data_IF_408657342660
#
_entry.id   IF_408657342660
#
_cell.length_a   1.000
_cell.length_b   1.000
_cell.length_c   1.000
_cell.angle_alpha   90.00
_cell.angle_beta   90.00
_cell.angle_gamma   90.00
#
_symmetry.space_group_name_H-M   'P 1'
#
loop_
_entity.id
_entity.type
_entity.pdbx_description
1 polymer ?
#
# COMPACT_ATOMS: atom_id res chain seq x y z
N UNK A 1 36.35 -0.41 46.85
CA UNK A 1 36.14 -1.83 45.72
C UNK A 1 34.24 -1.68 45.61
N UNK A 2 33.87 -1.71 44.33
CA UNK A 2 32.69 -1.35 43.14
C UNK A 2 31.62 -0.57 43.78
N UNK A 3 31.43 0.23 43.53
CA UNK A 3 30.68 0.89 42.28
C UNK A 3 29.40 0.36 41.49
N UNK A 4 28.30 0.99 41.91
CA UNK A 4 27.29 1.26 40.98
C UNK A 4 26.15 0.14 41.04
N UNK A 5 25.10 0.46 41.07
CA UNK A 5 23.90 0.58 39.74
C UNK A 5 22.86 1.71 39.98
N UNK A 6 23.00 1.95 38.41
CA UNK A 6 22.36 3.52 38.18
C UNK A 6 20.55 3.35 38.49
N UNK A 7 19.74 4.05 39.06
CA UNK A 7 18.91 4.17 38.12
C UNK A 7 18.43 4.85 36.60
N UNK A 8 17.85 3.99 35.88
CA UNK A 8 17.30 4.24 35.29
C UNK A 8 16.53 4.69 34.61
N UNK A 9 15.60 5.96 33.98
CA UNK A 9 14.40 6.28 33.97
C UNK A 9 14.08 5.83 32.17
N UNK A 10 13.33 4.60 31.89
CA UNK A 10 12.63 4.48 30.49
C UNK A 10 12.06 5.61 29.77
N UNK A 11 12.62 6.66 29.00
CA UNK A 11 12.58 7.57 28.21
C UNK A 11 10.96 6.70 27.21
N UNK A 12 9.99 6.77 27.25
CA UNK A 12 9.28 6.65 26.27
C UNK A 12 9.55 7.21 24.90
N UNK A 13 9.96 6.54 24.16
CA UNK A 13 9.67 6.69 22.72
C UNK A 13 8.43 6.95 22.35
N UNK A 14 7.99 7.82 21.90
CA UNK A 14 6.61 8.01 21.45
C UNK A 14 7.31 7.83 19.46
N UNK A 15 7.95 7.06 18.88
CA UNK A 15 7.65 6.47 17.41
C UNK A 15 6.13 6.82 16.58
N UNK A 16 5.91 8.38 16.29
CA UNK A 16 5.11 8.61 15.51
C UNK A 16 5.43 8.39 14.00
N UNK A 17 5.10 7.50 13.12
CA UNK A 17 5.57 7.43 11.76
C UNK A 17 4.46 8.41 11.09
N UNK A 18 5.46 9.97 11.13
CA UNK A 18 5.04 10.88 10.13
C UNK A 18 5.27 10.87 8.62
N UNK A 19 4.59 10.79 7.91
CA UNK A 19 5.34 10.19 6.23
C UNK A 19 6.41 11.10 6.01
N UNK A 20 7.64 10.16 5.82
CA UNK A 20 8.70 10.90 5.06
C UNK A 20 8.61 11.35 3.59
N UNK A 21 8.72 12.46 3.17
CA UNK A 21 8.69 13.16 1.90
C UNK A 21 9.55 12.31 0.95
N UNK A 22 9.55 12.32 -0.18
CA UNK A 22 10.16 11.45 -1.62
C UNK A 22 11.66 11.89 -1.99
N UNK A 23 12.39 10.41 -1.58
CA UNK A 23 14.30 10.42 -2.11
C UNK A 23 13.98 10.06 -3.67
N UNK A 24 15.16 11.20 -4.16
CA UNK A 24 15.46 11.50 -5.50
C UNK A 24 16.04 10.34 -6.66
N UNK A 25 15.13 9.57 -7.73
CA UNK A 25 15.89 9.38 -9.03
C UNK A 25 16.92 8.12 -8.85
N UNK A 26 16.62 6.95 -7.87
CA UNK A 26 17.09 5.70 -8.57
C UNK A 26 15.90 5.14 -8.87
N UNK A 27 15.57 4.57 -10.10
CA UNK A 27 14.74 3.51 -10.44
C UNK A 27 13.57 3.39 -9.82
N UNK A 28 12.32 4.14 -9.48
CA UNK A 28 11.38 3.88 -8.77
C UNK A 28 11.07 2.44 -8.65
N UNK A 29 10.87 1.90 -7.59
CA UNK A 29 9.97 0.46 -7.74
C UNK A 29 9.02 0.54 -8.84
N UNK A 30 8.47 1.31 -8.67
CA UNK A 30 6.65 1.56 -9.84
C UNK A 30 7.34 1.97 -11.04
N UNK A 31 8.52 2.31 -11.13
CA UNK A 31 8.93 2.09 -12.64
C UNK A 31 9.58 1.56 -13.20
N UNK A 32 10.42 0.32 -12.15
CA UNK A 32 10.58 -1.31 -12.43
C UNK A 32 9.34 -1.85 -12.44
N UNK A 33 8.07 -1.53 -11.62
CA UNK A 33 7.27 -2.50 -12.00
C UNK A 33 6.90 -2.61 -13.44
N UNK A 34 7.06 -1.15 -13.99
CA UNK A 34 5.85 -0.41 -15.19
C UNK A 34 6.82 -1.37 -16.39
N UNK A 35 7.83 -1.04 -16.23
CA UNK A 35 8.86 -1.68 -17.17
C UNK A 35 8.73 -3.26 -17.20
N UNK A 36 8.72 -4.35 -16.16
CA UNK A 36 8.48 -5.32 -15.98
C UNK A 36 7.00 -5.95 -16.64
N UNK A 37 5.84 -5.11 -16.36
CA UNK A 37 4.93 -4.93 -17.14
C UNK A 37 4.74 -4.78 -18.73
N UNK A 38 5.53 -4.48 -19.34
CA UNK A 38 5.89 -4.09 -20.40
C UNK A 38 6.70 -5.71 -21.37
N UNK A 39 7.41 -5.97 -20.30
CA UNK A 39 8.15 -6.86 -20.97
C UNK A 39 7.76 -8.20 -20.99
N UNK A 40 6.57 -8.37 -19.25
CA UNK A 40 6.78 -9.85 -19.20
C UNK A 40 4.73 -9.89 -19.29
N UNK A 41 4.33 -10.66 -19.93
CA UNK A 41 2.88 -10.90 -19.85
C UNK A 41 2.03 -11.46 -18.75
N UNK A 42 2.76 -11.75 -18.11
CA UNK A 42 2.35 -12.39 -16.61
C UNK A 42 1.92 -11.29 -15.37
N UNK A 43 3.62 -10.13 -15.82
CA UNK A 43 3.05 -8.88 -14.52
C UNK A 43 1.85 -8.12 -15.28
N UNK A 44 2.07 -7.85 -16.97
CA UNK A 44 1.23 -7.03 -16.87
C UNK A 44 -0.70 -7.78 -16.90
N UNK A 45 -0.67 -8.42 -16.75
CA UNK A 45 -2.02 -9.44 -16.56
C UNK A 45 -2.30 -9.86 -15.11
N UNK A 46 -1.25 -9.60 -14.21
CA UNK A 46 -1.06 -9.93 -12.65
C UNK A 46 -1.32 -11.04 -12.27
N UNK A 47 -0.96 -12.05 -13.37
CA UNK A 47 -1.16 -13.21 -12.89
C UNK A 47 -0.37 -13.95 -12.12
N UNK A 48 -0.93 -14.82 -10.91
CA UNK A 48 -0.77 -15.71 -9.67
C UNK A 48 1.16 -15.63 -10.56
N UNK A 49 1.58 -15.51 -9.59
CA UNK A 49 3.17 -15.52 -10.23
C UNK A 49 3.84 -17.03 -9.15
N UNK A 50 4.66 -17.68 -10.29
CA UNK A 50 5.76 -18.54 -9.47
C UNK A 50 6.48 -18.07 -7.90
N UNK A 51 6.95 -19.47 -7.26
CA UNK A 51 6.97 -19.43 -6.01
C UNK A 51 9.37 -19.22 -6.42
N UNK A 52 9.44 -18.05 -5.96
CA UNK A 52 10.74 -17.87 -6.69
C UNK A 52 11.30 -16.74 -7.62
N UNK A 53 10.12 -16.13 -8.23
CA UNK A 53 10.00 -15.23 -9.27
C UNK A 53 11.01 -14.05 -9.38
N UNK A 54 11.77 -13.99 -8.62
CA UNK A 54 12.95 -12.97 -8.11
C UNK A 54 14.05 -13.57 -8.63
N UNK A 55 14.08 -15.10 -8.70
CA UNK A 55 15.21 -15.51 -9.27
C UNK A 55 15.35 -15.86 -10.96
N UNK A 56 13.86 -15.86 -11.10
CA UNK A 56 13.62 -16.05 -12.52
C UNK A 56 14.21 -14.35 -13.32
N UNK A 57 13.94 -13.48 -12.58
CA UNK A 57 14.04 -12.09 -12.77
C UNK A 57 15.13 -12.05 -12.90
N UNK A 58 15.92 -12.39 -11.70
CA UNK A 58 17.33 -11.71 -11.41
C UNK A 58 18.42 -12.93 -12.67
N UNK A 59 17.59 -13.54 -13.16
CA UNK A 59 18.54 -14.89 -14.25
C UNK A 59 18.11 -13.97 -15.93
N UNK A 60 17.38 -13.29 -15.96
CA UNK A 60 16.98 -12.74 -17.16
C UNK A 60 17.67 -11.28 -17.60
N UNK A 61 17.29 -10.48 -16.26
CA UNK A 61 17.99 -9.00 -16.18
C UNK A 61 19.15 -9.28 -14.81
N UNK A 62 20.23 -9.81 -15.08
CA UNK A 62 21.61 -9.77 -14.10
C UNK A 62 21.43 -8.17 -13.25
N UNK A 63 21.28 -7.12 -14.08
CA UNK A 63 21.94 -5.91 -13.81
C UNK A 63 20.80 -5.27 -12.75
N UNK A 64 19.73 -5.98 -12.36
CA UNK A 64 18.61 -5.17 -11.22
C UNK A 64 18.95 -5.66 -10.47
N UNK A 65 18.93 -4.31 -9.68
CA UNK A 65 18.59 -4.13 -8.08
C UNK A 65 17.71 -4.67 -6.99
N UNK A 66 18.57 -5.92 -6.19
CA UNK A 66 17.36 -6.60 -5.53
C UNK A 66 16.50 -6.13 -4.83
N UNK A 67 16.88 -4.98 -3.98
CA UNK A 67 16.36 -4.57 -3.43
C UNK A 67 15.14 -3.55 -3.82
N UNK A 68 15.32 -2.83 -5.19
CA UNK A 68 14.16 -2.49 -6.04
C UNK A 68 13.45 -2.92 -6.63
N UNK A 69 13.62 -4.24 -7.08
CA UNK A 69 12.94 -5.63 -7.16
C UNK A 69 11.82 -5.91 -6.33
N UNK A 70 12.95 -6.39 -5.50
CA UNK A 70 11.78 -6.77 -4.21
C UNK A 70 10.41 -5.88 -3.38
N UNK A 71 10.77 -4.51 -3.81
CA UNK A 71 9.92 -3.60 -3.60
C UNK A 71 8.85 -3.22 -4.51
N UNK A 72 9.13 -3.59 -5.78
CA UNK A 72 8.30 -3.63 -6.78
C UNK A 72 7.47 -4.99 -6.84
N UNK A 73 8.23 -5.83 -7.02
CA UNK A 73 7.30 -7.26 -6.38
C UNK A 73 6.48 -7.10 -4.67
N UNK A 74 6.79 -6.28 -4.20
CA UNK A 74 5.37 -6.28 -2.88
C UNK A 74 4.39 -5.15 -3.47
N UNK A 75 4.84 -3.99 -3.93
CA UNK A 75 3.63 -3.37 -4.73
C UNK A 75 2.61 -4.04 -5.62
N UNK A 76 3.34 -5.16 -6.27
CA UNK A 76 2.68 -6.22 -7.25
C UNK A 76 1.64 -6.74 -6.76
N UNK A 77 2.23 -7.43 -5.88
CA UNK A 77 1.16 -8.44 -4.88
C UNK A 77 0.76 -8.22 -3.98
N UNK A 78 0.83 -6.75 -3.45
CA UNK A 78 0.20 -6.16 -2.27
C UNK A 78 -1.40 -5.52 -3.30
N UNK A 79 -1.29 -5.57 -4.70
CA UNK A 79 -2.56 -4.82 -5.44
C UNK A 79 -3.64 -5.57 -5.17
N UNK A 80 -4.68 -4.53 -5.43
CA UNK A 80 -5.99 -5.02 -4.87
C UNK A 80 -6.02 -6.70 -6.50
N UNK A 81 -5.66 -5.83 -8.07
CA UNK A 81 -5.77 -6.78 -8.84
C UNK A 81 -5.15 -7.95 -8.68
N UNK A 82 -3.71 -8.08 -8.11
CA UNK A 82 -3.58 -9.37 -8.05
C UNK A 82 -3.69 -10.29 -7.05
N UNK A 83 -4.68 -9.68 -5.82
CA UNK A 83 -5.34 -10.54 -4.69
C UNK A 83 -6.78 -11.20 -5.41
N UNK A 84 -7.31 -10.35 -5.92
CA UNK A 84 -8.19 -11.07 -7.13
C UNK A 84 -8.43 -11.79 -7.76
N UNK A 85 -6.74 -11.54 -9.07
CA UNK A 85 -6.64 -12.87 -9.99
C UNK A 85 -5.63 -14.21 -9.03
N UNK A 86 -5.48 -14.37 -7.73
CA UNK A 86 -4.96 -15.18 -6.86
C UNK A 86 -6.28 -15.85 -6.27
N UNK A 87 -7.62 -15.36 -6.02
CA UNK A 87 -8.55 -15.50 -5.63
C UNK A 87 -9.27 -17.12 -6.44
N UNK A 88 -8.90 -16.48 -7.89
CA UNK A 88 -9.33 -17.27 -8.75
C UNK A 88 -8.64 -18.43 -9.36
N UNK A 89 -7.58 -18.20 -9.29
CA UNK A 89 -6.45 -19.03 -9.98
C UNK A 89 -6.25 -20.33 -8.91
N UNK A 90 -6.43 -21.22 -9.92
CA UNK A 90 -5.36 -22.81 -9.71
C UNK A 90 -3.94 -22.89 -9.68
N UNK A 91 -3.65 -22.10 -10.84
CA UNK A 91 -1.98 -22.37 -11.39
C UNK A 91 -1.65 -21.33 -10.87
N UNK A 92 -0.16 -21.26 -10.79
CA UNK A 92 0.89 -20.39 -10.57
C UNK A 92 1.71 -20.12 -12.12
N UNK A 93 2.03 -18.94 -12.45
CA UNK A 93 2.51 -18.94 -13.81
C UNK A 93 3.73 -18.15 -13.59
N UNK A 94 4.38 -18.85 -14.47
CA UNK A 94 6.16 -18.32 -14.74
C UNK A 94 5.96 -16.74 -15.56
N UNK A 95 6.98 -16.05 -15.75
CA UNK A 95 7.73 -15.08 -16.54
C UNK A 95 7.29 -14.97 -17.62
N UNK A 96 7.24 -16.52 -18.78
CA UNK A 96 6.90 -16.90 -19.50
C UNK A 96 5.50 -17.04 -19.98
N UNK A 97 5.13 -17.26 -18.67
CA UNK A 97 3.63 -17.55 -18.96
C UNK A 97 3.14 -19.06 -19.01
N UNK A 98 3.83 -19.95 -18.61
CA UNK A 98 4.27 -20.90 -18.31
C UNK A 98 3.46 -21.55 -16.92
N UNK A 99 2.78 -22.51 -17.47
CA UNK A 99 1.80 -22.85 -16.01
C UNK A 99 2.47 -23.68 -15.32
N UNK A 100 2.96 -23.41 -14.23
CA UNK A 100 3.74 -24.42 -12.99
C UNK A 100 3.08 -24.87 -11.87
N UNK A 101 3.44 -24.58 -10.99
CA UNK A 101 2.79 -24.55 -9.72
C UNK A 101 1.04 -24.58 -9.24
N UNK A 102 0.74 -25.63 -8.51
CA UNK A 102 -0.73 -25.35 -8.40
C UNK A 102 -0.97 -24.67 -6.75
N UNK A 103 -2.11 -23.47 -7.05
CA UNK A 103 -2.29 -22.28 -6.07
C UNK A 103 -2.98 -23.92 -4.97
N UNK A 104 -2.69 -23.96 -3.70
CA UNK A 104 -3.00 -24.32 -2.86
C UNK A 104 -4.08 -23.40 -2.48
N UNK A 105 -5.47 -23.78 -1.60
CA UNK A 105 -6.31 -23.52 -0.87
C UNK A 105 -5.98 -22.30 -0.05
N UNK A 106 -5.03 -22.55 1.08
CA UNK A 106 -4.79 -21.99 1.84
C UNK A 106 -4.26 -20.95 1.02
N UNK A 107 -3.49 -20.30 0.33
CA UNK A 107 -3.18 -19.09 -0.55
C UNK A 107 -4.68 -17.91 -1.25
N UNK A 108 -5.46 -18.95 -1.22
CA UNK A 108 -6.88 -18.10 -2.12
C UNK A 108 -7.53 -17.67 -0.62
N UNK A 109 -7.69 -18.54 0.11
CA UNK A 109 -8.38 -18.29 1.55
C UNK A 109 -7.12 -16.90 2.17
N UNK A 110 -6.36 -16.72 2.03
CA UNK A 110 -5.52 -15.84 3.11
C UNK A 110 -5.77 -14.65 1.68
N UNK A 111 -5.88 -14.38 0.32
CA UNK A 111 -6.17 -13.58 -0.63
C UNK A 111 -7.08 -13.18 -0.32
N UNK A 112 -8.43 -13.88 -0.45
CA UNK A 112 -9.65 -13.18 -0.19
C UNK A 112 -9.88 -12.46 1.21
N UNK A 113 -9.43 -13.23 2.44
CA UNK A 113 -9.09 -12.67 3.70
C UNK A 113 -8.16 -10.96 3.84
N UNK A 114 -7.19 -11.10 3.14
CA UNK A 114 -6.74 -9.59 2.57
C UNK A 114 -7.51 -8.73 1.76
N UNK A 115 -8.53 -9.11 0.96
CA UNK A 115 -9.06 -8.55 0.38
C UNK A 115 -10.31 -7.87 1.44
N UNK A 116 -10.53 -8.76 1.62
CA UNK A 116 -11.68 -8.20 2.91
C UNK A 116 -11.32 -7.22 3.68
N UNK A 117 -9.85 -7.41 4.32
CA UNK A 117 -9.42 -6.58 5.25
C UNK A 117 -9.52 -5.62 4.69
N UNK A 118 -8.69 -4.70 3.57
CA UNK A 118 -8.63 -3.96 2.73
C UNK A 118 -9.88 -3.14 2.61
N UNK A 119 -10.70 -3.55 1.51
CA UNK A 119 -11.77 -3.55 1.88
C UNK A 119 -12.92 -2.60 2.55
N UNK A 120 -12.99 -3.40 4.05
CA UNK A 120 -13.27 -2.29 5.09
C UNK A 120 -12.29 -1.07 5.34
N UNK A 121 -11.28 -1.32 5.64
CA UNK A 121 -10.32 -0.26 5.97
C UNK A 121 -10.73 1.24 4.51
N UNK A 122 -10.50 0.48 3.42
CA UNK A 122 -10.94 1.69 2.48
C UNK A 122 -12.28 2.37 2.66
N UNK A 123 -13.30 1.70 3.11
CA UNK A 123 -14.91 1.73 3.28
C UNK A 123 -14.66 2.36 4.60
N UNK A 124 -14.16 2.63 5.86
CA UNK A 124 -13.72 3.16 6.52
C UNK A 124 -13.06 4.53 6.74
N UNK A 125 -12.51 4.82 5.67
CA UNK A 125 -11.46 5.86 5.47
C UNK A 125 -12.33 6.93 4.24
N UNK A 126 -12.85 6.08 3.25
CA UNK A 126 -13.87 7.03 3.30
C UNK A 126 -15.09 7.70 3.24
N UNK A 127 -15.59 7.06 4.58
CA UNK A 127 -16.53 7.51 5.13
C UNK A 127 -16.19 8.93 5.83
N UNK A 128 -14.69 8.35 6.55
CA UNK A 128 -14.29 9.52 7.38
C UNK A 128 -13.82 10.73 7.16
N UNK A 129 -13.87 10.61 5.06
CA UNK A 129 -13.12 11.72 4.34
C UNK A 129 -14.83 12.54 4.48
N UNK A 130 -15.36 11.74 3.78
CA UNK A 130 -17.11 12.15 3.89
C UNK A 130 -17.85 12.89 4.80
N UNK A 131 -17.59 12.34 6.15
CA UNK A 131 -18.03 13.22 7.23
C UNK A 131 -17.15 14.24 7.64
N UNK A 132 -15.69 14.18 7.00
CA UNK A 132 -15.01 15.21 7.27
C UNK A 132 -15.47 16.43 6.50
N UNK A 133 -15.63 16.43 5.35
CA UNK A 133 -16.08 17.22 4.35
C UNK A 133 -17.41 18.03 4.72
N UNK A 134 -18.40 17.07 5.40
CA UNK A 134 -19.49 17.68 5.56
C UNK A 134 -19.41 18.51 6.64
N UNK A 135 -18.52 18.03 7.71
CA UNK A 135 -18.35 18.95 8.93
C UNK A 135 -17.44 19.87 8.54
N UNK A 136 -16.97 20.51 7.64
CA UNK A 136 -16.15 21.29 7.14
C UNK A 136 -17.56 22.82 6.25
N UNK A 137 -18.45 21.70 5.74
CA UNK A 137 -19.32 22.20 4.57
C UNK A 137 -19.86 23.20 5.88
N UNK A 138 -20.51 22.11 7.07
CA UNK A 138 -22.00 22.68 7.86
C UNK A 138 -21.14 23.84 8.50
N UNK A 139 -19.82 23.84 8.88
CA UNK A 139 -18.86 24.79 9.48
C UNK A 139 -18.81 25.90 8.80
N UNK A 140 -18.57 25.91 7.29
CA UNK A 140 -18.44 27.16 6.73
C UNK A 140 -20.25 27.84 6.70
N UNK A 141 -20.74 26.88 6.82
CA UNK A 141 -22.09 27.88 6.26
C UNK A 141 -22.33 28.05 8.06
N UNK A 142 -22.20 27.46 9.27
CA UNK A 142 -22.35 28.15 10.22
C UNK A 142 -22.07 29.83 10.48
N UNK A 143 -20.21 29.82 9.90
CA UNK A 143 -19.71 30.90 9.90
C UNK A 143 -19.87 32.23 9.15
N UNK A 144 -20.44 31.99 7.66
CA UNK A 144 -21.79 32.94 6.70
C UNK A 144 -22.78 33.41 8.09
N UNK A 145 -23.65 32.46 8.34
CA UNK A 145 -24.48 32.67 9.18
C UNK A 145 -24.01 33.93 10.10
N UNK A 146 -23.20 33.07 11.10
CA UNK A 146 -22.95 34.39 11.85
C UNK A 146 -22.20 35.55 11.70
N UNK A 147 -21.43 36.10 10.36
CA UNK A 147 -21.03 37.25 10.01
C UNK A 147 -22.15 37.52 9.47
N UNK A 148 -23.48 37.33 8.99
CA UNK A 148 -24.48 38.04 8.39
C UNK A 148 -25.27 38.80 9.72
N UNK A 149 -25.38 37.63 10.96
CA UNK A 149 -25.88 38.21 11.69
C UNK A 149 -25.08 39.15 12.92
N UNK A 150 -23.59 39.00 12.89
CA UNK A 150 -22.41 39.98 13.30
C UNK A 150 -23.33 41.96 12.66
N UNK A 151 -23.04 41.57 10.41
CA UNK A 151 -23.02 42.96 9.99
C UNK A 151 -24.27 42.96 10.33
N UNK A 152 -25.87 42.54 10.83
CA UNK A 152 -26.27 42.96 10.90
C UNK A 152 -26.85 43.73 12.74
N UNK A 153 -26.22 43.48 13.48
CA UNK A 153 -26.23 43.70 14.60
C UNK A 153 -25.62 45.06 14.68
N UNK A 154 -24.66 45.49 14.17
CA UNK A 154 -23.49 46.23 14.17
C UNK A 154 -24.21 47.90 13.28
N UNK A 155 -25.31 47.84 12.05
CA UNK A 155 -25.65 48.88 11.53
C UNK A 155 -26.47 49.45 12.19
N UNK A 156 -26.92 49.69 14.15
CA UNK A 156 -27.90 50.29 14.60
C UNK A 156 -26.79 50.74 16.03
#
# INVERSE_FOLDING_TARGET
MKSMNTTSPVEEVVDTPAPAPAAPAAMSARTLLKQLQQQFPAFRNCLPLAIGIDKQLLARLPDLDRKTMRAALGIHTGSLRYLRAMEKATLRYDLDGTAGAEVTDTHRLHAKEVLQQRFKKEAERKKAERDAAQAEEANRMRQEKLLQLASKFSRN
#
